data_IF_333378853849
#
_entry.id   IF_333378853849
#
_cell.length_a   1.000
_cell.length_b   1.000
_cell.length_c   1.000
_cell.angle_alpha   90.00
_cell.angle_beta   90.00
_cell.angle_gamma   90.00
#
_symmetry.space_group_name_H-M   'P 1'
#
loop_
_entity.id
_entity.type
_entity.pdbx_description
1 polymer ?
#
# COMPACT_ATOMS: atom_id res chain seq x y z
N UNK A 1 -8.98 11.82 3.84
CA UNK A 1 -8.20 11.97 3.13
C UNK A 1 -8.18 10.01 3.21
N UNK A 2 -8.59 9.85 2.32
CA UNK A 2 -8.88 8.30 1.24
C UNK A 2 -7.21 7.45 1.73
N UNK A 3 -7.01 6.18 1.70
CA UNK A 3 -6.45 4.91 2.41
C UNK A 3 -5.04 5.32 1.54
N UNK A 4 -5.34 4.70 -0.03
CA UNK A 4 -4.52 4.82 -1.10
C UNK A 4 -4.14 6.67 -1.08
N UNK A 5 -4.86 7.59 -1.25
CA UNK A 5 -4.25 8.80 -0.98
C UNK A 5 -2.89 9.62 -0.15
N UNK A 6 -3.02 8.63 1.45
CA UNK A 6 -1.87 8.96 2.48
C UNK A 6 -1.01 7.70 1.98
N UNK A 7 -1.43 6.51 1.53
CA UNK A 7 -0.35 5.76 1.17
C UNK A 7 0.56 5.89 -0.26
N UNK A 8 0.61 6.82 -1.12
CA UNK A 8 0.63 7.43 -1.99
C UNK A 8 1.54 8.59 -1.60
N UNK A 9 0.99 9.32 -0.74
CA UNK A 9 1.93 10.54 0.05
C UNK A 9 2.78 10.02 0.85
N UNK A 10 2.75 8.99 1.31
CA UNK A 10 3.99 8.57 2.43
C UNK A 10 5.09 8.03 2.32
N UNK A 11 4.47 7.49 0.53
CA UNK A 11 5.62 6.94 -0.19
C UNK A 11 6.42 7.92 -1.14
N UNK A 12 5.42 9.28 -1.39
CA UNK A 12 6.22 10.32 -1.96
C UNK A 12 7.63 10.83 -1.12
N UNK A 13 6.85 11.19 -0.10
CA UNK A 13 8.05 11.38 1.34
C UNK A 13 9.07 10.40 1.39
N UNK A 14 9.35 9.21 1.59
CA UNK A 14 9.96 8.39 1.76
C UNK A 14 10.89 7.93 0.26
N UNK A 15 10.40 8.50 -0.76
CA UNK A 15 11.19 8.76 -2.37
C UNK A 15 12.35 10.32 -1.98
N UNK A 16 11.68 11.01 -1.41
CA UNK A 16 11.75 12.59 -1.31
C UNK A 16 13.19 12.41 -0.28
N UNK A 17 12.61 11.73 0.94
CA UNK A 17 13.90 11.53 2.00
C UNK A 17 15.34 10.66 0.98
N UNK A 18 14.87 9.84 0.40
CA UNK A 18 16.29 9.69 -0.28
C UNK A 18 17.11 10.54 -1.03
N UNK A 19 16.73 11.18 -1.44
CA UNK A 19 17.41 12.74 -2.04
C UNK A 19 18.50 13.00 -1.56
N UNK A 20 18.04 13.24 -0.28
CA UNK A 20 19.39 13.38 0.86
C UNK A 20 20.62 12.69 1.16
N UNK A 21 20.28 11.09 0.65
CA UNK A 21 21.24 9.80 0.81
C UNK A 21 22.40 10.17 -0.28
N UNK A 22 23.72 9.84 0.31
CA UNK A 22 24.74 10.03 -0.71
C UNK A 22 24.46 8.26 -1.97
N UNK A 23 25.15 9.18 -3.09
CA UNK A 23 25.26 8.08 -4.23
C UNK A 23 25.22 6.35 -4.20
N UNK A 24 24.99 5.26 -4.14
CA UNK A 24 25.47 3.63 -3.88
C UNK A 24 26.56 2.84 -4.43
N UNK A 25 27.74 4.63 -4.59
CA UNK A 25 28.97 3.55 -5.11
C UNK A 25 29.65 2.94 -4.15
N UNK A 26 29.10 2.56 -2.92
CA UNK A 26 29.66 2.04 -1.68
C UNK A 26 29.03 0.09 -1.65
N UNK A 27 29.56 -0.88 -0.51
CA UNK A 27 28.49 -1.70 -0.45
C UNK A 27 27.28 -2.23 -0.05
N UNK A 28 26.51 -2.65 -0.72
CA UNK A 28 24.90 -3.38 -0.60
C UNK A 28 25.02 -2.96 0.94
N UNK A 29 23.62 -2.15 1.66
CA UNK A 29 22.90 -2.37 2.48
C UNK A 29 21.73 -1.99 2.50
N UNK A 30 21.02 -2.35 3.97
CA UNK A 30 19.61 -1.93 3.85
C UNK A 30 18.96 -1.00 3.60
N UNK A 31 19.60 0.47 4.23
CA UNK A 31 19.42 1.86 3.87
C UNK A 31 20.29 2.46 2.37
N UNK A 32 20.61 1.58 1.57
CA UNK A 32 20.99 2.42 0.54
C UNK A 32 20.08 3.07 -0.24
N UNK A 33 20.51 3.85 -0.89
CA UNK A 33 19.49 5.01 -1.74
C UNK A 33 18.64 4.16 -2.70
N UNK A 34 18.99 3.10 -3.66
CA UNK A 34 18.79 2.18 -4.53
C UNK A 34 17.73 1.38 -4.06
N UNK A 35 17.72 0.45 -2.93
CA UNK A 35 17.09 0.12 -2.07
C UNK A 35 15.82 0.15 -1.93
N UNK A 36 16.52 1.52 -0.93
CA UNK A 36 15.02 2.37 -0.74
C UNK A 36 13.98 2.83 -1.35
N UNK A 37 14.42 3.61 -3.17
CA UNK A 37 14.01 3.57 -4.49
C UNK A 37 13.29 2.52 -4.32
N UNK A 38 13.65 1.26 -4.62
CA UNK A 38 13.58 -0.11 -4.71
C UNK A 38 12.09 -0.55 -4.13
N UNK A 39 12.18 0.08 -3.09
CA UNK A 39 11.12 -0.61 -1.99
C UNK A 39 9.73 0.58 -2.35
N UNK A 40 10.11 1.70 -2.50
CA UNK A 40 9.11 2.92 -2.81
C UNK A 40 8.22 2.59 -4.03
N UNK A 41 8.58 1.76 -5.34
CA UNK A 41 8.73 1.11 -6.36
C UNK A 41 7.94 0.31 -6.50
N UNK A 42 8.14 -0.46 -5.49
CA UNK A 42 7.68 -1.72 -5.12
C UNK A 42 6.08 -1.28 -4.71
N UNK A 43 6.36 -0.77 -3.23
CA UNK A 43 4.66 -0.12 -2.17
C UNK A 43 3.88 0.22 -3.66
N UNK A 44 4.20 1.36 -4.43
CA UNK A 44 3.06 2.18 -5.63
C UNK A 44 2.94 0.56 -6.31
N UNK A 45 3.87 -0.89 -6.83
CA UNK A 45 3.27 -1.79 -7.47
C UNK A 45 2.36 -2.63 -6.73
N UNK A 46 2.29 -2.42 -5.49
CA UNK A 46 1.61 -3.38 -4.90
C UNK A 46 0.18 -2.72 -4.40
N UNK A 47 0.28 -1.25 -4.50
CA UNK A 47 -0.92 -0.60 -4.33
C UNK A 47 -2.05 -0.45 -5.78
N UNK A 48 -1.14 -0.60 -6.96
CA UNK A 48 -1.55 -1.09 -8.36
C UNK A 48 -2.47 -2.57 -8.35
N UNK A 49 -1.52 -3.53 -7.58
CA UNK A 49 -2.04 -4.96 -7.52
C UNK A 49 -2.92 -5.24 -7.01
N UNK A 50 -3.53 -3.95 -5.97
CA UNK A 50 -4.54 -4.41 -4.68
C UNK A 50 -6.02 -3.59 -5.72
N UNK A 51 -5.49 -2.58 -6.73
CA UNK A 51 -7.28 -2.73 -7.06
C UNK A 51 -7.20 -3.54 -8.11
N UNK A 52 -6.56 -4.50 -9.00
CA UNK A 52 -6.91 -5.49 -9.54
C UNK A 52 -7.66 -6.84 -8.90
N UNK A 53 -7.13 -6.86 -7.15
CA UNK A 53 -7.05 -7.73 -6.59
C UNK A 53 -9.08 -7.21 -6.75
N UNK A 54 -9.04 -6.07 -6.12
CA UNK A 54 -10.13 -5.71 -5.71
C UNK A 54 -11.55 -5.60 -7.46
N UNK A 55 -11.01 -5.62 -8.26
CA UNK A 55 -11.87 -6.17 -9.58
C UNK A 55 -12.06 -7.50 -9.71
N UNK A 56 -11.02 -8.32 -9.35
CA UNK A 56 -11.31 -9.43 -9.46
C UNK A 56 -12.06 -10.15 -8.45
N UNK A 57 -12.70 -9.80 -7.00
CA UNK A 57 -13.05 -10.04 -6.13
C UNK A 57 -14.64 -9.54 -6.84
N UNK A 58 -14.67 -8.01 -6.93
CA UNK A 58 -16.19 -7.74 -7.47
C UNK A 58 -16.82 -8.76 -8.90
N UNK A 59 -15.68 -9.31 -9.86
CA UNK A 59 -16.08 -10.15 -10.72
C UNK A 59 -16.87 -11.34 -10.15
N UNK A 60 -16.02 -11.72 -9.25
CA UNK A 60 -16.43 -12.72 -9.19
C UNK A 60 -17.45 -12.83 -8.00
N UNK A 61 -17.77 -11.80 -7.39
CA UNK A 61 -19.16 -12.01 -6.86
C UNK A 61 -20.26 -11.86 -7.32
N UNK A 62 -20.32 -10.70 -8.53
CA UNK A 62 -21.11 -10.89 -9.68
C UNK A 62 -21.58 -12.02 -10.36
N UNK A 63 -20.96 -12.66 -10.51
CA UNK A 63 -20.28 -14.06 -10.93
C UNK A 63 -21.39 -15.26 -10.19
N UNK A 64 -21.41 -15.02 -8.78
CA UNK A 64 -22.00 -15.89 -8.48
C UNK A 64 -23.60 -15.63 -7.95
N UNK A 65 -23.65 -14.15 -8.49
CA UNK A 65 -25.34 -13.50 -7.91
C UNK A 65 -25.92 -13.59 -6.40
N UNK A 66 -24.50 -14.01 -5.42
CA UNK A 66 -24.97 -13.64 -4.12
C UNK A 66 -24.56 -12.75 -3.25
N UNK A 67 -25.04 -11.63 -2.87
CA UNK A 67 -24.58 -10.77 -1.76
C UNK A 67 -23.80 -11.38 -0.59
N UNK A 68 -23.26 -12.24 -0.14
CA UNK A 68 -22.77 -12.95 0.97
C UNK A 68 -21.46 -12.05 0.96
N UNK A 69 -21.05 -11.18 0.31
CA UNK A 69 -19.27 -10.43 0.66
C UNK A 69 -20.04 -9.07 1.63
N UNK A 70 -21.31 -8.74 1.04
CA UNK A 70 -21.72 -7.51 1.92
C UNK A 70 -22.45 -7.99 3.03
N UNK A 71 -22.69 -9.21 3.06
CA UNK A 71 -23.47 -9.78 4.32
C UNK A 71 -22.73 -10.03 5.43
N UNK A 72 -21.25 -10.93 4.70
CA UNK A 72 -20.14 -11.11 5.46
C UNK A 72 -19.33 -10.02 6.12
N UNK A 73 -19.54 -8.96 5.88
CA UNK A 73 -18.56 -8.44 6.26
C UNK A 73 -17.01 -8.04 5.63
N UNK A 74 -16.74 -9.07 4.81
CA UNK A 74 -15.77 -9.16 4.54
C UNK A 74 -14.87 -8.19 3.78
N UNK A 75 -14.03 -7.27 3.99
CA UNK A 75 -13.39 -6.49 2.96
C UNK A 75 -12.62 -7.07 1.92
N UNK A 76 -12.64 -6.31 0.86
CA UNK A 76 -11.87 -6.87 -0.28
C UNK A 76 -10.75 -6.91 -0.35
N UNK A 77 -10.01 -7.97 -0.98
CA UNK A 77 -8.82 -8.31 -0.61
C UNK A 77 -7.44 -7.33 -1.20
N UNK A 78 -8.26 -6.50 -2.10
CA UNK A 78 -7.48 -4.81 -2.24
C UNK A 78 -7.48 -4.35 -1.26
N UNK A 79 -8.72 -3.90 -0.58
CA UNK A 79 -8.92 -3.17 0.72
C UNK A 79 -7.76 -3.87 1.76
N UNK A 80 -8.33 -5.36 2.17
CA UNK A 80 -6.71 -5.88 3.22
C UNK A 80 -5.53 -5.62 2.80
N UNK A 81 -4.84 -5.48 1.43
CA UNK A 81 -3.63 -5.25 0.87
C UNK A 81 -3.16 -3.99 1.16
N UNK A 82 -4.36 -2.93 1.39
CA UNK A 82 -3.83 -1.34 1.57
C UNK A 82 -3.78 -0.99 2.59
N UNK A 83 -4.64 -1.82 3.65
CA UNK A 83 -4.77 -1.35 5.70
C UNK A 83 -3.19 -2.27 5.56
N UNK A 84 -2.87 -3.67 5.51
CA UNK A 84 -1.65 -4.29 5.56
C UNK A 84 -0.45 -2.95 5.14
N UNK A 85 -0.55 -2.28 3.87
CA UNK A 85 0.45 -1.44 3.69
C UNK A 85 0.81 -0.39 4.69
N UNK A 86 -0.62 0.32 4.61
CA UNK A 86 -0.70 1.12 5.85
C UNK A 86 0.08 1.06 7.05
N UNK A 87 -0.23 -0.05 7.69
CA UNK A 87 -0.02 -0.36 8.79
C UNK A 87 2.19 -0.08 9.08
N UNK A 88 2.80 -0.19 7.89
CA UNK A 88 4.10 0.77 7.97
C UNK A 88 4.38 1.87 8.55
N UNK A 89 3.32 2.98 8.57
CA UNK A 89 3.08 4.29 8.78
C UNK A 89 1.97 5.02 9.68
N UNK A 90 2.21 3.20 10.32
CA UNK A 90 1.13 3.66 11.82
C UNK A 90 1.14 4.50 12.85
N UNK A 91 2.76 5.19 13.08
CA UNK A 91 3.21 6.05 14.02
C UNK A 91 3.08 7.65 12.90
N UNK A 92 2.51 7.66 11.72
CA UNK A 92 2.29 8.86 10.74
C UNK A 92 1.25 9.88 11.94
N UNK A 93 1.52 11.66 12.00
CA UNK A 93 0.22 11.90 12.53
C UNK A 93 -0.99 11.92 11.68
N UNK A 94 -0.87 11.65 10.27
CA UNK A 94 -1.84 12.01 8.83
C UNK A 94 -2.57 10.24 9.12
N UNK A 95 -2.18 9.48 9.71
CA UNK A 95 -2.30 8.17 9.97
C UNK A 95 -3.94 8.22 10.90
N UNK A 96 -5.05 7.39 9.55
CA UNK A 96 -6.22 7.16 10.52
C UNK A 96 -6.30 5.71 11.36
N UNK A 97 -6.79 5.97 12.44
CA UNK A 97 -6.74 4.06 12.79
C UNK A 97 -7.72 3.34 12.85
N UNK A 98 -8.72 3.72 12.42
CA UNK A 98 -9.57 2.87 11.80
C UNK A 98 -8.89 1.88 10.19
N UNK A 99 -7.63 1.98 9.80
CA UNK A 99 -7.48 1.74 8.71
C UNK A 99 -6.62 0.17 9.34
N UNK A 100 -6.23 0.44 10.53
CA UNK A 100 -5.84 -1.29 11.25
C UNK A 100 -6.94 -2.16 10.93
N UNK A 101 -8.36 -1.74 10.99
CA UNK A 101 -9.63 -3.07 11.19
C UNK A 101 -9.52 -3.08 9.73
#
# INVERSE_FOLDING_TARGET
>A
MALTEFLLARIDEDEAACVTLEDDSGPWTPWSRSRLLTDCAVKRRIIALAYEATGYDMTADLERDTNERAESGVAFVGDRILRALATAYAAHPDFDPTWRT
#
